data_IF_578344449309
#
_entry.id   IF_578344449309
#
_cell.length_a   1.000
_cell.length_b   1.000
_cell.length_c   1.000
_cell.angle_alpha   90.00
_cell.angle_beta   90.00
_cell.angle_gamma   90.00
#
_symmetry.space_group_name_H-M   'P 1'
#
loop_
_entity.id
_entity.type
_entity.pdbx_description
1 polymer ?
#
# COMPACT_ATOMS: atom_id res chain seq x y z
N UNK A 1 6.86 43.65 -12.32
CA UNK A 1 5.71 43.01 -12.07
C UNK A 1 6.33 42.24 -13.16
N UNK A 2 6.82 40.77 -13.11
CA UNK A 2 7.37 39.99 -13.74
C UNK A 2 7.02 38.88 -13.28
N UNK A 3 6.43 37.55 -13.53
CA UNK A 3 5.73 36.58 -13.32
C UNK A 3 6.83 35.67 -12.50
N UNK A 4 7.11 34.90 -11.28
CA UNK A 4 7.80 33.73 -10.99
C UNK A 4 6.98 32.72 -11.85
N UNK A 5 7.50 32.50 -12.66
CA UNK A 5 7.51 31.14 -13.51
C UNK A 5 7.20 29.77 -12.46
N UNK A 6 5.85 29.25 -12.78
CA UNK A 6 5.91 28.13 -12.44
C UNK A 6 7.41 26.82 -12.34
N UNK A 7 7.84 26.32 -11.11
CA UNK A 7 8.62 25.39 -11.61
C UNK A 7 8.18 24.52 -11.88
N UNK A 8 8.65 24.02 -13.25
CA UNK A 8 7.98 22.77 -13.71
C UNK A 8 7.88 21.43 -13.20
N UNK A 9 7.23 20.90 -12.99
CA UNK A 9 7.36 19.50 -11.61
C UNK A 9 8.15 18.85 -12.82
N UNK A 10 9.47 18.48 -12.32
CA UNK A 10 10.41 17.04 -13.37
C UNK A 10 9.80 16.05 -12.62
N UNK A 11 9.35 15.45 -13.82
CA UNK A 11 9.12 14.05 -13.68
C UNK A 11 10.53 13.34 -12.56
N UNK A 12 10.03 12.37 -11.95
CA UNK A 12 11.01 11.83 -11.38
C UNK A 12 11.29 12.13 -9.87
N UNK A 13 10.81 11.39 -8.73
CA UNK A 13 11.18 12.03 -7.37
C UNK A 13 10.18 10.89 -6.32
N UNK A 14 11.34 10.59 -5.47
CA UNK A 14 10.74 9.99 -4.07
C UNK A 14 10.02 11.11 -2.82
N UNK A 15 9.12 11.13 -2.46
CA UNK A 15 8.51 12.04 -1.74
C UNK A 15 10.05 12.61 -0.97
N UNK A 16 9.85 14.06 -0.63
CA UNK A 16 10.82 14.38 0.18
C UNK A 16 11.61 13.32 1.93
N UNK A 17 12.70 13.67 1.77
CA UNK A 17 13.12 13.16 3.07
C UNK A 17 13.10 11.30 2.62
N UNK A 18 12.74 10.81 2.18
CA UNK A 18 12.72 9.18 2.09
C UNK A 18 13.89 8.10 2.41
N UNK A 19 14.98 8.48 1.95
CA UNK A 19 16.42 8.27 2.59
C UNK A 19 16.60 8.27 3.66
N UNK A 20 16.21 9.65 4.44
CA UNK A 20 16.42 9.56 5.68
C UNK A 20 15.75 8.66 6.23
N UNK A 21 14.09 8.65 6.52
CA UNK A 21 13.02 8.07 7.10
C UNK A 21 13.41 6.75 7.02
N UNK A 22 13.61 5.97 5.69
CA UNK A 22 14.14 4.84 5.37
C UNK A 22 15.60 4.28 6.21
N UNK A 23 16.62 5.43 6.42
CA UNK A 23 17.48 5.17 7.55
C UNK A 23 17.05 5.59 9.10
N UNK A 24 16.52 5.72 9.43
CA UNK A 24 15.75 6.05 10.91
C UNK A 24 14.96 4.58 11.06
N UNK A 25 14.08 4.50 10.38
CA UNK A 25 13.36 3.24 10.48
C UNK A 25 14.60 1.63 10.18
N UNK A 26 15.44 1.85 9.35
CA UNK A 26 16.25 0.31 9.47
C UNK A 26 16.89 0.92 10.77
N UNK A 27 17.81 1.42 10.93
CA UNK A 27 18.48 1.62 12.39
C UNK A 27 17.93 1.84 13.94
N UNK A 28 16.38 1.53 13.36
CA UNK A 28 15.57 1.23 14.55
C UNK A 28 15.11 -0.24 14.72
N UNK A 29 15.02 -0.46 13.64
CA UNK A 29 14.74 -2.50 13.68
C UNK A 29 15.62 -3.54 13.70
N UNK A 30 17.35 -2.78 12.88
CA UNK A 30 18.24 -3.51 13.15
C UNK A 30 19.42 -3.04 14.22
N UNK A 31 19.09 -3.22 15.69
CA UNK A 31 20.14 -2.75 16.19
C UNK A 31 21.36 -3.53 16.79
N UNK A 32 22.46 -3.08 16.76
CA UNK A 32 23.51 -3.94 16.42
C UNK A 32 23.84 -5.08 18.09
N UNK A 33 23.15 -5.02 18.90
CA UNK A 33 22.81 -5.91 19.93
C UNK A 33 21.30 -6.32 20.37
N UNK A 34 21.10 -7.32 20.14
CA UNK A 34 19.75 -7.93 20.01
C UNK A 34 19.32 -8.21 21.40
N UNK A 35 20.48 -8.84 22.67
CA UNK A 35 20.37 -8.83 24.16
C UNK A 35 19.80 -7.72 24.73
N UNK A 36 19.46 -6.10 24.21
CA UNK A 36 19.64 -5.46 25.10
C UNK A 36 18.08 -4.71 24.49
N UNK A 37 17.90 -5.34 23.26
CA UNK A 37 16.84 -4.45 22.04
C UNK A 37 15.24 -4.69 22.64
N UNK A 38 14.51 -3.99 22.79
CA UNK A 38 13.43 -3.96 23.19
C UNK A 38 12.19 -4.17 22.00
N UNK A 39 11.37 -4.96 22.07
CA UNK A 39 10.18 -5.08 21.50
C UNK A 39 8.52 -4.73 21.24
N UNK A 40 7.88 -4.20 19.90
CA UNK A 40 6.75 -3.86 20.15
C UNK A 40 5.92 -5.20 19.23
N UNK A 41 4.97 -6.16 19.62
CA UNK A 41 4.58 -6.99 19.11
C UNK A 41 3.04 -6.09 18.85
N UNK A 42 3.08 -5.90 17.61
CA UNK A 42 1.66 -5.54 16.87
C UNK A 42 0.96 -7.15 16.74
N UNK A 43 -0.65 -6.46 16.60
CA UNK A 43 -1.43 -7.35 16.55
C UNK A 43 -1.88 -7.48 15.15
N UNK A 44 -2.52 -8.34 14.40
CA UNK A 44 -3.15 -8.41 13.19
C UNK A 44 -4.55 -8.19 13.09
N UNK A 45 -4.77 -7.52 12.33
CA UNK A 45 -6.61 -7.06 12.25
C UNK A 45 -6.82 -8.16 10.91
N UNK A 46 -7.99 -8.00 11.45
CA UNK A 46 -9.10 -9.40 10.65
C UNK A 46 -10.03 -7.60 9.53
N UNK A 47 -8.56 -7.55 8.23
CA UNK A 47 -9.39 -6.82 6.93
C UNK A 47 -8.83 -7.32 5.81
N UNK A 48 -9.00 -6.18 4.63
CA UNK A 48 -8.33 -6.22 3.73
C UNK A 48 -7.11 -5.86 3.78
N UNK A 49 -6.27 -6.86 2.82
CA UNK A 49 -4.69 -6.74 3.01
C UNK A 49 -3.93 -5.00 3.03
N UNK A 50 -5.07 -3.98 1.80
CA UNK A 50 -4.70 -2.63 2.26
C UNK A 50 -4.49 -2.23 3.61
N UNK A 51 -5.91 -2.28 4.12
CA UNK A 51 -6.15 -1.89 5.23
C UNK A 51 -5.17 -2.19 6.64
N UNK A 52 -4.95 -3.66 6.11
CA UNK A 52 -3.48 -4.50 7.01
C UNK A 52 -2.43 -3.71 7.07
N UNK A 53 -1.74 -3.30 6.09
CA UNK A 53 -0.43 -2.51 5.87
C UNK A 53 -0.23 -1.40 6.41
N UNK A 54 -1.72 -0.62 6.28
CA UNK A 54 -1.41 0.88 6.79
C UNK A 54 -1.31 0.93 7.86
N UNK A 55 -2.41 -0.24 8.77
CA UNK A 55 -2.21 -0.32 10.96
C UNK A 55 -0.79 -1.00 10.88
N UNK A 56 -0.40 -1.48 10.32
CA UNK A 56 1.34 -2.07 10.31
C UNK A 56 2.62 -0.95 10.60
N UNK A 57 2.17 0.13 9.47
CA UNK A 57 2.16 1.28 9.89
C UNK A 57 2.83 2.16 11.36
N UNK A 58 1.10 2.28 11.44
CA UNK A 58 1.19 2.59 12.79
C UNK A 58 1.75 1.98 13.85
N UNK A 59 1.56 0.71 14.20
CA UNK A 59 2.42 0.26 14.78
C UNK A 59 3.98 0.19 14.80
N UNK A 60 4.55 0.70 13.22
CA UNK A 60 6.07 0.56 13.07
C UNK A 60 6.27 2.16 13.17
N UNK A 61 5.21 3.08 13.15
CA UNK A 61 5.32 4.59 13.97
C UNK A 61 5.76 4.44 15.59
N UNK A 62 5.06 3.44 16.29
CA UNK A 62 4.51 3.64 17.47
C UNK A 62 5.74 3.27 18.20
N UNK A 63 6.85 1.88 17.56
CA UNK A 63 8.35 1.36 17.28
C UNK A 63 8.94 2.22 17.38
N UNK A 64 9.19 2.91 16.67
CA UNK A 64 9.97 4.03 16.26
C UNK A 64 9.91 5.06 17.21
N UNK A 65 8.89 5.50 17.35
CA UNK A 65 9.06 6.58 18.78
C UNK A 65 9.51 6.49 19.89
N UNK A 66 9.38 4.55 19.95
CA UNK A 66 9.35 4.14 21.60
C UNK A 66 10.77 3.58 21.52
N UNK A 67 11.63 3.99 20.96
CA UNK A 67 12.83 2.90 19.99
C UNK A 67 12.93 1.42 20.51
N UNK A 68 12.36 0.54 20.29
CA UNK A 68 11.65 -0.80 20.08
C UNK A 68 11.48 -1.45 18.66
N UNK A 69 11.85 -2.03 18.27
CA UNK A 69 12.03 -3.21 17.35
C UNK A 69 10.84 -3.72 17.19
N UNK A 70 10.17 -3.21 16.31
CA UNK A 70 8.37 -3.68 15.57
C UNK A 70 8.45 -5.11 14.70
N UNK A 71 7.63 -5.89 15.43
CA UNK A 71 7.58 -7.51 15.12
C UNK A 71 5.65 -7.32 14.97
N UNK A 72 5.60 -7.89 13.53
CA UNK A 72 4.20 -8.17 13.26
C UNK A 72 3.63 -9.45 14.49
N UNK A 73 2.59 -9.48 14.71
CA UNK A 73 2.28 -10.74 14.96
C UNK A 73 2.16 -11.92 14.48
N UNK A 74 2.21 -13.29 14.75
CA UNK A 74 1.19 -14.35 13.96
C UNK A 74 -0.15 -14.42 14.01
N UNK A 75 -0.69 -15.42 12.56
CA UNK A 75 -2.06 -15.38 12.64
C UNK A 75 -2.47 -14.38 11.78
N UNK A 76 -1.88 -13.54 10.75
CA UNK A 76 -2.17 -13.47 9.73
C UNK A 76 -3.21 -14.43 8.62
N UNK A 77 -4.98 -14.26 9.01
CA UNK A 77 -5.21 -15.21 7.97
C UNK A 77 -4.84 -14.80 6.15
N UNK A 78 -3.98 -13.79 6.11
CA UNK A 78 -2.91 -13.49 4.41
C UNK A 78 -2.06 -14.11 4.54
N UNK A 79 -1.85 -14.92 5.47
CA UNK A 79 -0.37 -16.08 5.64
C UNK A 79 -1.14 -17.61 6.05
N UNK A 80 -1.92 -17.69 6.24
CA UNK A 80 -2.65 -19.17 6.60
C UNK A 80 -2.51 -20.53 4.95
N UNK A 81 -1.82 -20.14 3.95
CA UNK A 81 -2.03 -20.83 2.84
C UNK A 81 -0.50 -21.67 3.10
N UNK A 82 -0.34 -22.63 1.74
CA UNK A 82 0.94 -23.27 1.66
C UNK A 82 1.98 -22.74 1.15
N UNK A 83 1.76 -21.51 0.44
CA UNK A 83 3.09 -20.97 -0.13
C UNK A 83 3.99 -19.92 1.41
N UNK A 84 2.74 -20.22 2.71
CA UNK A 84 3.39 -19.77 4.03
C UNK A 84 3.94 -20.40 4.86
N UNK A 85 3.73 -21.89 4.51
CA UNK A 85 3.11 -23.13 5.42
C UNK A 85 5.00 -23.06 6.24
N UNK A 86 6.37 -22.73 5.90
CA UNK A 86 7.39 -22.59 5.90
C UNK A 86 7.82 -21.04 6.84
N UNK A 87 7.34 -20.37 6.88
CA UNK A 87 6.95 -19.17 7.42
C UNK A 87 6.64 -18.97 8.21
N UNK A 88 6.92 -17.47 9.04
CA UNK A 88 6.22 -15.95 10.04
C UNK A 88 4.66 -17.06 9.75
N UNK A 89 3.52 -16.84 10.43
CA UNK A 89 2.31 -16.66 10.21
C UNK A 89 1.75 -15.56 10.00
N UNK A 90 2.69 -14.42 9.11
CA UNK A 90 2.33 -12.87 9.28
C UNK A 90 2.55 -12.21 7.86
N UNK A 91 1.88 -11.18 7.74
CA UNK A 91 2.25 -10.60 6.13
C UNK A 91 4.06 -10.62 5.44
N UNK A 92 4.74 -9.58 6.82
CA UNK A 92 5.76 -9.71 6.32
C UNK A 92 6.84 -10.65 6.75
N UNK A 93 6.32 -11.98 7.23
CA UNK A 93 7.02 -12.53 7.51
C UNK A 93 7.03 -13.64 6.61
N UNK A 94 5.77 -13.81 5.94
CA UNK A 94 5.90 -14.68 4.97
C UNK A 94 6.25 -13.98 3.64
N UNK A 95 5.74 -12.98 3.07
CA UNK A 95 5.65 -12.46 1.86
C UNK A 95 7.34 -11.55 1.87
N UNK A 96 7.38 -10.87 2.54
CA UNK A 96 8.57 -9.64 2.61
C UNK A 96 9.54 -10.06 2.72
N UNK A 97 10.40 -9.09 2.39
CA UNK A 97 12.27 -9.11 3.56
C UNK A 97 11.89 -9.21 4.94
N UNK A 98 12.97 -9.46 5.54
CA UNK A 98 12.69 -8.90 7.49
C UNK A 98 12.40 -8.05 7.50
N UNK A 99 11.65 -7.35 8.48
CA UNK A 99 11.55 -6.29 8.49
C UNK A 99 12.35 -5.42 9.73
N UNK A 100 12.79 -6.50 10.79
CA UNK A 100 13.57 -6.32 12.04
C UNK A 100 15.10 -7.61 11.95
N UNK A 101 15.80 -7.06 12.19
CA UNK A 101 17.57 -7.74 11.95
C UNK A 101 17.43 -8.26 13.42
N UNK A 102 16.64 -8.18 14.44
CA UNK A 102 16.23 -8.75 15.96
C UNK A 102 15.13 -9.46 16.17
N UNK A 103 14.50 -10.80 17.00
CA UNK A 103 13.13 -11.35 16.85
C UNK A 103 13.42 -11.55 18.80
N UNK A 104 11.99 -11.35 19.80
CA UNK A 104 12.19 -12.06 20.58
C UNK A 104 12.09 -13.11 20.97
N UNK A 105 12.12 -13.60 21.88
CA UNK A 105 12.38 -15.23 22.47
C UNK A 105 11.25 -15.90 22.92
N UNK A 106 11.07 -16.83 22.43
CA UNK A 106 9.84 -17.80 23.06
C UNK A 106 9.58 -17.27 24.60
N UNK A 107 10.56 -17.25 25.52
CA UNK A 107 10.40 -16.95 26.96
C UNK A 107 9.75 -15.05 26.99
N UNK A 108 10.17 -14.50 26.44
CA UNK A 108 9.86 -12.92 25.97
C UNK A 108 8.75 -12.38 25.53
N UNK A 109 8.49 -13.17 24.21
CA UNK A 109 6.82 -13.66 23.74
C UNK A 109 6.23 -13.66 25.01
N UNK A 110 6.29 -14.80 25.24
CA UNK A 110 5.09 -15.41 26.63
C UNK A 110 4.92 -14.24 27.96
N UNK A 111 6.27 -13.68 28.44
CA UNK A 111 5.99 -12.55 29.31
C UNK A 111 5.96 -11.15 28.34
N UNK A 112 5.05 -11.58 27.07
CA UNK A 112 4.78 -9.53 26.92
C UNK A 112 3.61 -9.04 27.37
N UNK A 113 3.69 -7.98 27.66
CA UNK A 113 3.02 -7.02 28.44
C UNK A 113 1.73 -6.06 27.57
N UNK A 114 0.74 -6.65 27.60
CA UNK A 114 -0.12 -5.43 26.76
C UNK A 114 -0.34 -4.38 27.43
N UNK A 115 -0.53 -2.96 26.69
CA UNK A 115 0.06 -1.76 26.67
C UNK A 115 -1.27 -0.79 26.18
N UNK A 116 -0.96 0.31 26.63
CA UNK A 116 -2.41 1.39 25.64
C UNK A 116 -1.04 1.97 24.55
N UNK A 117 -1.56 2.33 23.77
CA UNK A 117 -0.98 2.85 22.34
C UNK A 117 -0.37 4.59 22.81
N UNK A 118 0.64 4.66 23.13
CA UNK A 118 1.56 5.53 23.26
C UNK A 118 1.89 5.99 25.02
N UNK A 119 1.62 5.02 25.63
CA UNK A 119 1.20 4.89 27.42
C UNK A 119 2.82 5.03 27.80
N UNK A 120 2.89 5.17 29.07
CA UNK A 120 4.41 5.40 29.37
C UNK A 120 4.75 3.75 29.71
N UNK A 121 5.01 3.26 29.71
CA UNK A 121 5.04 1.54 29.62
C UNK A 121 6.06 1.26 28.04
N UNK A 122 5.63 1.95 27.01
CA UNK A 122 5.77 1.56 25.65
C UNK A 122 7.29 2.42 25.68
N UNK A 123 7.83 3.61 26.36
CA UNK A 123 8.81 4.43 26.77
C UNK A 123 9.87 4.26 27.71
N UNK A 124 9.19 3.64 28.55
CA UNK A 124 10.05 3.80 29.97
C UNK A 124 11.83 2.65 29.58
N UNK A 125 12.44 3.36 30.09
CA UNK A 125 13.83 2.18 30.00
C UNK A 125 14.11 1.55 31.12
N UNK A 126 13.23 1.52 32.09
CA UNK A 126 12.81 0.32 32.95
C UNK A 126 12.12 -0.57 32.19
N UNK A 127 11.05 -0.06 31.57
CA UNK A 127 9.99 -0.62 30.83
C UNK A 127 9.64 -2.24 30.18
N UNK A 128 8.86 -3.27 29.98
CA UNK A 128 9.17 -4.65 29.59
C UNK A 128 10.07 -4.78 28.52
N UNK A 129 10.56 -5.52 28.59
CA UNK A 129 11.23 -6.21 26.85
C UNK A 129 10.44 -6.32 25.74
N UNK A 130 9.49 -6.94 25.84
CA UNK A 130 8.50 -7.30 25.15
C UNK A 130 6.88 -6.81 25.25
N UNK A 131 6.53 -5.60 24.44
CA UNK A 131 5.18 -5.09 24.91
C UNK A 131 4.31 -5.50 23.62
N UNK A 132 2.74 -5.74 24.24
CA UNK A 132 2.14 -6.29 22.82
C UNK A 132 0.99 -4.83 22.71
N UNK A 133 0.56 -4.35 21.26
CA UNK A 133 -0.46 -4.11 21.30
C UNK A 133 -1.67 -4.23 20.69
N UNK A 134 -2.63 -4.09 20.91
CA UNK A 134 -4.24 -4.31 20.09
C UNK A 134 -4.30 -3.50 19.26
N UNK A 135 -4.82 -3.76 17.63
CA UNK A 135 -4.36 -3.16 17.03
C UNK A 135 -5.76 -2.07 16.76
N UNK A 136 -7.50 -2.51 17.49
CA UNK A 136 -8.37 -1.88 17.37
C UNK A 136 -7.80 -0.53 18.74
N UNK A 137 -7.44 -0.69 19.35
CA UNK A 137 -6.64 0.40 20.71
C UNK A 137 -5.49 1.57 19.77
N UNK A 138 -5.21 1.68 18.72
CA UNK A 138 -4.00 2.09 17.58
C UNK A 138 -4.71 2.97 16.45
N UNK A 139 -6.17 2.71 16.63
CA UNK A 139 -6.74 3.61 16.10
C UNK A 139 -6.87 4.92 15.74
N UNK A 140 -6.73 5.34 17.31
CA UNK A 140 -6.54 6.93 17.73
C UNK A 140 -5.57 7.20 17.42
N UNK A 141 -4.44 6.43 16.87
CA UNK A 141 -3.01 6.83 16.59
C UNK A 141 -2.49 6.59 15.07
N UNK A 142 -3.65 6.53 14.60
CA UNK A 142 -3.31 6.33 12.74
C UNK A 142 -2.65 8.22 11.70
N UNK A 143 -2.38 9.10 13.03
CA UNK A 143 -2.22 10.39 12.22
C UNK A 143 -0.62 10.44 12.94
N UNK A 144 -0.61 9.66 13.44
CA UNK A 144 1.34 9.57 14.45
C UNK A 144 1.97 9.21 13.22
N UNK A 145 3.10 10.61 13.48
CA UNK A 145 4.43 10.70 12.89
C UNK A 145 5.72 10.60 13.58
N UNK A 146 6.68 9.69 13.56
CA UNK A 146 7.22 9.68 14.62
C UNK A 146 8.19 11.30 15.28
N UNK A 147 8.52 11.23 16.46
CA UNK A 147 9.32 12.64 16.27
C UNK A 147 10.15 13.23 16.10
N UNK A 148 11.20 11.53 15.69
CA UNK A 148 12.51 11.78 15.15
C UNK A 148 12.81 12.39 14.04
N UNK A 149 11.44 12.50 13.11
CA UNK A 149 11.52 13.08 12.14
C UNK A 149 10.22 14.31 11.54
N UNK A 150 9.47 14.62 13.14
CA UNK A 150 8.86 15.89 12.92
C UNK A 150 9.06 16.71 12.75
N UNK A 151 10.23 17.05 13.80
CA UNK A 151 10.76 18.88 13.21
C UNK A 151 11.25 19.06 11.46
N UNK A 152 12.19 17.98 10.89
CA UNK A 152 11.99 18.09 9.42
C UNK A 152 11.11 18.17 8.54
N UNK A 153 10.04 17.43 9.19
CA UNK A 153 9.14 17.80 8.36
C UNK A 153 7.77 18.97 8.17
N UNK A 154 8.54 19.89 9.65
CA UNK A 154 7.81 21.09 9.45
C UNK A 154 7.99 22.54 8.54
N UNK A 155 9.69 21.72 8.12
CA UNK A 155 10.43 22.82 6.97
C UNK A 155 9.85 22.57 5.68
N UNK A 156 9.52 21.48 5.20
CA UNK A 156 8.76 21.29 3.98
C UNK A 156 7.47 21.87 3.51
N UNK A 157 7.02 21.73 2.68
CA UNK A 157 5.35 22.05 2.31
C UNK A 157 4.61 21.29 2.33
N UNK A 158 4.95 20.16 3.48
CA UNK A 158 3.86 19.17 3.44
C UNK A 158 2.38 19.58 4.56
N UNK A 159 1.44 19.84 4.06
CA UNK A 159 0.41 20.63 4.65
C UNK A 159 0.56 19.76 6.34
N UNK A 160 0.11 20.14 7.59
CA UNK A 160 0.30 19.39 8.36
C UNK A 160 -0.51 18.19 8.70
N UNK A 161 -2.00 18.51 8.36
CA UNK A 161 -3.01 17.71 8.10
C UNK A 161 -2.31 16.23 7.41
N UNK A 162 -1.29 16.78 6.15
CA UNK A 162 -1.16 15.28 6.06
C UNK A 162 0.42 14.78 5.57
N UNK A 163 0.84 15.09 6.88
CA UNK A 163 2.58 14.74 7.14
C UNK A 163 2.01 13.09 7.65
N UNK A 164 0.91 13.04 8.16
CA UNK A 164 0.54 11.59 8.51
C UNK A 164 0.62 10.29 7.35
N UNK A 165 -0.10 11.02 6.24
CA UNK A 165 0.12 10.22 4.70
C UNK A 165 1.65 10.07 4.29
N UNK A 166 2.48 11.14 5.00
CA UNK A 166 3.71 11.05 3.85
C UNK A 166 4.97 9.77 4.61
N UNK A 167 4.36 9.55 5.91
CA UNK A 167 4.97 8.58 7.07
C UNK A 167 4.28 7.47 6.32
N UNK A 168 2.85 7.56 6.11
CA UNK A 168 2.12 5.64 6.15
C UNK A 168 3.33 5.39 4.62
N UNK A 169 3.27 6.06 3.77
CA UNK A 169 4.43 6.11 2.54
C UNK A 169 5.58 5.68 2.50
N UNK A 170 6.32 5.95 4.22
CA UNK A 170 7.39 5.89 4.68
C UNK A 170 7.51 4.04 5.23
N UNK A 171 6.47 4.09 5.92
CA UNK A 171 6.08 2.69 6.26
C UNK A 171 5.72 1.62 5.58
N UNK A 172 5.03 2.15 4.64
CA UNK A 172 4.79 1.05 3.30
C UNK A 172 6.06 0.78 2.80
N UNK A 173 6.42 1.49 2.13
CA UNK A 173 8.22 1.48 1.38
C UNK A 173 8.80 0.17 2.13
N UNK A 174 9.35 0.92 3.75
CA UNK A 174 9.86 -0.02 4.24
C UNK A 174 9.33 -1.26 4.97
N UNK A 175 7.62 -1.79 4.60
CA UNK A 175 7.26 -3.29 5.42
C UNK A 175 6.79 -3.87 4.16
N UNK A 176 6.57 -3.32 2.91
CA UNK A 176 6.28 -3.93 1.61
C UNK A 176 7.51 -4.09 0.83
N UNK A 177 8.59 -4.62 0.91
CA UNK A 177 9.50 -5.14 0.25
C UNK A 177 9.22 -6.26 -0.05
N UNK A 178 9.21 -6.92 -1.07
CA UNK A 178 8.97 -8.26 -1.05
C UNK A 178 10.53 -9.12 -1.53
N UNK A 179 10.32 -10.52 -0.80
CA UNK A 179 10.96 -11.44 -0.64
C UNK A 179 11.82 -11.41 -2.06
N UNK A 180 13.06 -12.32 -2.37
CA UNK A 180 13.30 -12.72 -3.37
C UNK A 180 12.40 -14.22 -3.77
N UNK A 181 11.60 -14.53 -3.05
CA UNK A 181 10.68 -16.17 -3.23
C UNK A 181 9.55 -15.41 -3.82
N UNK A 182 8.94 -14.70 -3.08
CA UNK A 182 7.73 -13.42 -3.41
C UNK A 182 7.66 -12.57 -4.99
N UNK A 183 9.23 -12.29 -4.52
CA UNK A 183 9.76 -11.75 -6.18
C UNK A 183 9.30 -12.72 -7.70
N UNK A 184 9.90 -13.87 -7.65
CA UNK A 184 9.84 -15.23 -8.32
C UNK A 184 8.64 -15.29 -8.34
N UNK A 185 7.57 -15.43 -7.76
CA UNK A 185 6.18 -15.88 -7.81
C UNK A 185 5.86 -14.96 -8.33
N UNK A 186 5.71 -13.49 -7.86
CA UNK A 186 4.97 -12.36 -8.51
C UNK A 186 5.13 -12.68 -10.46
N UNK A 187 6.50 -12.90 -10.38
CA UNK A 187 7.01 -12.80 -11.54
C UNK A 187 6.11 -14.06 -12.94
N UNK A 188 6.40 -15.22 -12.26
CA UNK A 188 5.53 -16.28 -12.36
C UNK A 188 4.19 -16.29 -13.18
N UNK A 189 3.47 -15.74 -11.69
CA UNK A 189 1.66 -15.05 -11.83
C UNK A 189 1.47 -13.71 -13.08
N UNK A 190 2.53 -13.27 -13.18
CA UNK A 190 2.09 -11.93 -13.84
C UNK A 190 2.46 -12.87 -15.54
N UNK A 191 2.89 -14.11 -16.31
CA UNK A 191 3.11 -14.91 -17.70
C UNK A 191 1.63 -15.50 -17.30
N UNK A 192 1.15 -15.77 -16.45
CA UNK A 192 0.01 -16.46 -16.03
C UNK A 192 -1.23 -16.11 -16.13
N UNK A 193 -1.48 -14.66 -15.45
CA UNK A 193 -2.57 -13.79 -15.25
C UNK A 193 -2.83 -12.48 -15.73
N UNK A 194 -1.52 -12.16 -16.23
CA UNK A 194 -2.18 -10.94 -16.70
C UNK A 194 -2.47 -11.23 -18.30
N UNK A 195 -3.18 -10.31 -18.74
CA UNK A 195 -4.32 -10.06 -19.63
C UNK A 195 -4.07 -8.95 -20.38
N UNK A 196 -3.52 -8.79 -22.10
CA UNK A 196 -3.31 -7.48 -22.54
C UNK A 196 -1.58 -7.43 -22.49
N UNK A 197 -1.15 -6.39 -22.72
CA UNK A 197 0.26 -5.98 -23.13
C UNK A 197 0.40 -5.89 -21.03
N UNK A 198 1.77 -5.72 -21.10
CA UNK A 198 2.30 -5.36 -19.42
C UNK A 198 2.07 -3.95 -19.43
N UNK A 199 2.25 -2.96 -18.50
CA UNK A 199 2.55 -1.77 -18.08
C UNK A 199 4.17 -1.33 -19.19
N UNK A 200 3.77 -0.75 -19.80
CA UNK A 200 5.18 0.04 -20.44
C UNK A 200 4.99 1.71 -19.58
N UNK A 201 6.39 2.38 -20.22
CA UNK A 201 6.53 4.08 -19.46
C UNK A 201 4.99 4.46 -20.45
N UNK A 202 5.15 5.49 -20.09
CA UNK A 202 3.42 5.81 -20.28
C UNK A 202 2.39 5.34 -19.60
N UNK A 203 2.04 4.20 -19.49
CA UNK A 203 1.13 3.37 -18.93
C UNK A 203 0.36 4.49 -17.90
N UNK A 204 -1.03 4.38 -17.89
CA UNK A 204 -1.79 4.47 -16.98
C UNK A 204 -2.44 3.76 -15.84
N UNK A 205 -2.16 3.67 -14.66
CA UNK A 205 -2.96 2.71 -13.95
C UNK A 205 -4.44 3.77 -13.16
N UNK A 206 -5.36 2.94 -13.92
CA UNK A 206 -6.46 2.83 -13.38
C UNK A 206 -7.07 1.79 -12.52
N UNK A 207 -7.40 2.05 -10.85
CA UNK A 207 -7.88 1.57 -10.20
C UNK A 207 -9.27 1.99 -9.48
N UNK A 208 -10.18 0.68 -10.06
CA UNK A 208 -11.45 0.91 -10.13
C UNK A 208 -11.87 -0.09 -8.57
N UNK A 209 -12.54 0.17 -7.49
CA UNK A 209 -12.93 -0.12 -6.64
C UNK A 209 -14.10 -0.57 -6.63
N UNK A 210 -15.01 -1.66 -6.28
CA UNK A 210 -16.34 -2.12 -6.53
C UNK A 210 -16.65 -3.65 -5.78
N UNK A 211 -17.57 -2.92 -4.43
CA UNK A 211 -18.24 -3.86 -3.57
C UNK A 211 -18.55 -2.81 -2.70
N UNK A 212 -18.59 -3.82 -1.89
CA UNK A 212 -19.48 -4.12 -0.22
C UNK A 212 -19.38 -2.72 0.93
N UNK A 213 -18.96 -1.85 0.13
CA UNK A 213 -18.31 -0.74 0.57
C UNK A 213 -18.65 1.13 -0.01
N UNK A 214 -19.97 0.69 -0.27
CA UNK A 214 -21.15 1.88 -0.92
C UNK A 214 -21.22 2.95 0.42
N UNK A 215 -21.54 2.15 1.51
CA UNK A 215 -21.68 2.75 2.65
C UNK A 215 -20.28 3.25 3.22
N UNK A 216 -19.08 3.29 2.96
CA UNK A 216 -17.71 3.84 3.41
C UNK A 216 -17.45 5.07 2.21
N UNK A 217 -17.54 4.93 1.73
CA UNK A 217 -17.03 6.14 0.06
C UNK A 217 -18.58 6.05 -0.88
N UNK A 218 -17.95 7.10 -1.44
CA UNK A 218 -19.22 7.67 -2.53
C UNK A 218 -18.97 6.45 -4.14
N UNK A 219 -19.61 5.88 -5.04
CA UNK A 219 -19.59 4.66 -5.56
C UNK A 219 -19.82 5.63 -7.07
N UNK A 220 -18.34 5.54 -7.94
CA UNK A 220 -18.64 6.34 -8.74
C UNK A 220 -18.95 4.98 -10.01
N UNK A 221 -18.92 5.82 -11.08
CA UNK A 221 -19.31 4.45 -12.08
C UNK A 221 -18.59 4.30 -12.94
N UNK A 222 -18.47 3.25 -14.33
CA UNK A 222 -16.99 3.12 -15.33
C UNK A 222 -17.15 4.29 -15.98
N UNK A 223 -18.48 4.88 -16.42
CA UNK A 223 -17.77 6.07 -17.10
C UNK A 223 -17.29 7.59 -16.38
N UNK A 224 -17.22 7.65 -15.45
CA UNK A 224 -16.54 8.89 -14.55
C UNK A 224 -15.19 8.02 -14.74
N UNK A 225 -14.45 6.92 -14.55
CA UNK A 225 -12.99 6.53 -14.52
C UNK A 225 -12.79 6.68 -16.21
N UNK A 226 -13.80 6.43 -16.46
CA UNK A 226 -13.37 6.53 -18.08
C UNK A 226 -12.81 7.67 -18.66
N UNK A 227 -13.87 8.61 -18.19
CA UNK A 227 -13.67 10.47 -18.70
C UNK A 227 -12.65 10.95 -17.66
N UNK A 228 -12.32 10.51 -16.96
CA UNK A 228 -11.22 11.08 -16.07
C UNK A 228 -9.98 10.35 -16.32
N UNK A 229 -9.65 9.01 -16.82
CA UNK A 229 -8.87 8.75 -17.43
C UNK A 229 -8.33 9.09 -19.00
N UNK A 230 -9.55 9.83 -19.81
CA UNK A 230 -9.33 10.41 -21.03
C UNK A 230 -8.41 11.72 -20.77
N UNK A 231 -8.89 12.55 -19.96
CA UNK A 231 -8.72 13.81 -19.38
C UNK A 231 -7.09 13.93 -19.26
N UNK A 232 -6.88 12.97 -17.80
CA UNK A 232 -4.92 12.56 -17.55
C UNK A 232 -4.22 12.72 -19.12
N UNK A 233 -4.88 11.67 -20.35
CA UNK A 233 -3.87 11.17 -21.03
C UNK A 233 -3.97 12.67 -22.08
N UNK A 234 -5.65 13.59 -22.07
CA UNK A 234 -5.66 14.51 -22.74
C UNK A 234 -4.36 15.81 -22.07
N UNK A 235 -4.31 15.62 -20.82
CA UNK A 235 -3.32 16.85 -20.53
C UNK A 235 -2.04 16.62 -19.91
N UNK A 236 -1.99 15.20 -20.00
CA UNK A 236 -0.20 14.94 -19.82
C UNK A 236 0.30 14.37 -20.73
N UNK A 237 0.15 14.69 -22.14
CA UNK A 237 0.83 14.26 -23.69
C UNK A 237 2.33 12.59 -23.42
N UNK A 238 2.40 12.73 -22.46
CA UNK A 238 3.66 11.55 -21.78
C UNK A 238 3.26 10.57 -21.87
N UNK A 239 1.93 10.76 -21.48
CA UNK A 239 1.09 9.71 -21.17
C UNK A 239 0.76 8.69 -22.54
N UNK A 240 0.42 7.64 -22.40
CA UNK A 240 0.10 7.03 -23.66
C UNK A 240 -1.62 6.44 -23.68
N UNK A 241 -2.28 5.97 -24.30
CA UNK A 241 -3.13 5.64 -24.41
C UNK A 241 -2.97 3.83 -24.06
N UNK A 242 -2.52 3.74 -22.71
CA UNK A 242 -2.26 2.14 -22.12
C UNK A 242 -2.85 2.36 -21.13
N UNK A 243 -3.62 1.63 -20.52
CA UNK A 243 -3.96 1.46 -19.08
C UNK A 243 -4.21 -0.15 -18.45
N UNK A 244 -3.64 -0.09 -17.21
CA UNK A 244 -3.25 -0.86 -16.38
C UNK A 244 -4.35 -1.04 -15.77
N UNK A 245 -5.70 -1.96 -15.68
CA UNK A 245 -6.74 -1.79 -15.17
C UNK A 245 -6.77 -2.90 -13.74
N UNK A 246 -6.74 -2.00 -12.77
CA UNK A 246 -6.83 -3.00 -11.51
C UNK A 246 -8.33 -3.16 -10.31
N UNK A 247 -8.80 -4.37 -10.55
CA UNK A 247 -10.35 -4.29 -10.41
C UNK A 247 -10.60 -5.66 -9.76
N UNK A 248 -11.16 -6.04 -9.04
CA UNK A 248 -11.85 -7.58 -8.90
C UNK A 248 -13.35 -7.72 -9.18
N UNK A 249 -13.75 -6.56 -9.90
CA UNK A 249 -15.39 -6.78 -10.07
C UNK A 249 -15.35 -6.94 -11.99
N UNK A 250 -15.75 -8.31 -12.52
CA UNK A 250 -16.08 -8.74 -13.86
C UNK A 250 -16.91 -7.40 -15.10
N UNK A 251 -17.85 -6.46 -14.18
CA UNK A 251 -18.74 -5.54 -15.10
C UNK A 251 -17.56 -4.74 -15.58
N UNK A 252 -16.85 -4.22 -14.17
CA UNK A 252 -15.93 -3.18 -14.38
C UNK A 252 -14.69 -4.22 -15.82
N UNK A 253 -13.90 -4.58 -15.54
CA UNK A 253 -13.21 -5.58 -16.54
C UNK A 253 -13.96 -5.47 -17.77
N UNK A 254 -15.26 -6.28 -17.96
CA UNK A 254 -15.88 -6.23 -19.34
C UNK A 254 -16.07 -4.58 -19.74
N UNK A 255 -16.79 -3.60 -19.28
CA UNK A 255 -16.54 -2.62 -19.41
C UNK A 255 -15.33 -1.87 -20.19
N UNK A 256 -14.15 -2.09 -19.36
CA UNK A 256 -13.12 -1.54 -19.75
C UNK A 256 -12.40 -2.22 -21.32
N UNK A 257 -12.46 -3.74 -21.11
CA UNK A 257 -11.90 -3.84 -22.00
C UNK A 257 -12.74 -4.06 -23.11
N UNK A 258 -14.14 -4.07 -23.49
CA UNK A 258 -15.06 -3.89 -24.59
C UNK A 258 -15.44 -2.30 -25.00
N UNK A 259 -15.89 -2.06 -24.17
CA UNK A 259 -16.72 -0.33 -24.21
C UNK A 259 -15.50 0.20 -24.46
N UNK A 260 -14.51 0.93 -23.67
CA UNK A 260 -13.93 1.67 -23.05
C UNK A 260 -12.11 1.56 -23.92
N UNK A 261 -11.69 -0.10 -24.22
CA UNK A 261 -10.83 -0.15 -24.92
C UNK A 261 -11.70 -0.21 -26.80
N UNK A 262 -12.79 -0.62 -26.94
CA UNK A 262 -13.41 0.03 -28.67
C UNK A 262 -13.81 0.48 -28.80
N UNK A 263 -13.76 2.24 -28.13
CA UNK A 263 -14.05 3.70 -28.27
C UNK A 263 -13.56 4.08 -29.38
N UNK A 264 -12.61 3.51 -30.32
CA UNK A 264 -12.01 3.13 -31.66
C UNK A 264 -11.88 2.21 -31.68
N UNK A 265 -12.99 1.51 -33.28
CA UNK A 265 -12.46 0.37 -33.72
C UNK A 265 -11.95 0.37 -35.15
N UNK A 266 -11.42 -0.03 -36.01
CA UNK A 266 -10.39 -1.65 -35.68
C UNK A 266 -8.46 -1.32 -35.57
N UNK A 267 -8.08 -1.20 -35.12
CA UNK A 267 -6.26 -1.82 -35.70
C UNK A 267 -5.96 -0.30 -35.98
N UNK A 268 -6.17 1.21 -35.69
CA UNK A 268 -5.89 1.93 -36.66
C UNK A 268 -4.91 3.05 -35.74
N UNK A 269 -3.70 3.43 -35.80
CA UNK A 269 -3.24 4.15 -34.67
C UNK A 269 -4.23 5.13 -33.95
N UNK A 270 -5.07 5.50 -32.33
CA UNK A 270 -5.59 5.69 -31.61
C UNK A 270 -6.55 5.18 -30.62
N UNK A 271 -6.86 3.32 -30.73
CA UNK A 271 -7.41 3.21 -29.50
C UNK A 271 -6.83 3.08 -28.31
N UNK A 272 -7.73 2.45 -27.12
CA UNK A 272 -6.89 2.69 -25.59
C UNK A 272 -6.70 0.61 -25.28
N UNK A 273 -5.18 0.70 -25.20
CA UNK A 273 -5.27 -0.72 -24.79
C UNK A 273 -5.12 -1.30 -23.31
N UNK A 274 -5.96 -1.82 -23.08
CA UNK A 274 -6.56 -1.86 -21.56
C UNK A 274 -5.36 -3.69 -21.47
N UNK A 275 -4.93 -3.51 -20.25
CA UNK A 275 -4.39 -5.22 -19.57
C UNK A 275 -5.50 -5.11 -18.23
N UNK A 276 -4.92 -6.02 -18.00
CA UNK A 276 -6.13 -6.42 -16.48
C UNK A 276 -5.24 -7.79 -16.16
N UNK A 277 -5.40 -7.88 -14.90
CA UNK A 277 -5.12 -9.26 -13.71
C UNK A 277 -6.32 -10.03 -14.22
N UNK A 278 -5.97 -11.72 -15.10
CA UNK A 278 -7.30 -12.40 -14.94
C UNK A 278 -7.39 -12.98 -13.29
N UNK A 279 -8.00 -12.49 -12.21
CA UNK A 279 -8.09 -13.48 -11.03
C UNK A 279 -9.79 -13.80 -10.91
N UNK A 280 -10.09 -14.63 -10.04
CA UNK A 280 -11.22 -14.48 -9.37
C UNK A 280 -11.88 -13.27 -8.78
N UNK A 281 -13.25 -13.36 -8.80
CA UNK A 281 -13.92 -11.55 -8.40
C UNK A 281 -13.78 -12.02 -6.65
N UNK A 282 -14.10 -10.79 -6.41
CA UNK A 282 -13.98 -10.30 -4.61
C UNK A 282 -14.84 -11.62 -3.66
N UNK A 283 -16.25 -11.64 -4.63
CA UNK A 283 -17.01 -12.90 -3.64
C UNK A 283 -16.44 -14.27 -3.74
N UNK A 284 -15.94 -14.62 -5.17
CA UNK A 284 -15.59 -15.78 -5.06
C UNK A 284 -14.05 -15.56 -4.75
N UNK A 285 -13.21 -14.96 -4.51
CA UNK A 285 -12.38 -14.99 -3.47
C UNK A 285 -12.77 -15.15 -1.83
N UNK A 286 -13.47 -14.19 -1.32
CA UNK A 286 -13.86 -14.56 -0.10
C UNK A 286 -14.20 -15.92 0.24
N UNK A 287 -14.96 -16.73 -0.98
CA UNK A 287 -15.42 -18.03 -0.26
C UNK A 287 -14.15 -19.08 -0.90
N UNK A 288 -13.57 -18.24 -1.32
CA UNK A 288 -11.93 -19.80 -1.72
C UNK A 288 -11.02 -18.96 -0.46
N UNK A 289 -11.51 -18.37 0.20
CA UNK A 289 -10.47 -17.69 1.34
C UNK A 289 -11.02 -18.51 2.79
N UNK A 290 -12.58 -18.30 2.56
CA UNK A 290 -13.38 -19.05 3.67
C UNK A 290 -13.25 -21.00 3.16
N UNK A 291 -13.21 -21.22 2.38
CA UNK A 291 -12.79 -22.33 2.03
C UNK A 291 -11.51 -23.07 2.07
N UNK A 292 -10.46 -22.85 1.74
CA UNK A 292 -9.15 -22.30 1.91
C UNK A 292 -9.11 -23.02 3.57
N UNK A 293 -9.64 -22.22 4.29
CA UNK A 293 -9.42 -21.89 5.69
C UNK A 293 -9.48 -23.48 6.61
N UNK A 294 -11.22 -24.12 5.68
CA UNK A 294 -11.42 -25.20 6.30
C UNK A 294 -10.67 -26.58 6.01
N UNK A 295 -10.17 -26.85 4.74
CA UNK A 295 -9.77 -27.63 4.52
C UNK A 295 -8.28 -27.99 4.07
N UNK A 296 -7.61 -26.65 4.69
CA UNK A 296 -6.02 -26.70 4.64
C UNK A 296 -4.83 -26.48 3.40
N UNK A 297 -5.98 -26.46 2.15
CA UNK A 297 -5.96 -26.54 0.92
C UNK A 297 -5.06 -25.43 0.61
N UNK A 298 -4.76 -23.85 1.49
CA UNK A 298 -4.99 -22.54 1.60
C UNK A 298 -4.17 -21.97 0.43
N UNK A 299 -4.74 -21.71 -0.68
CA UNK A 299 -4.28 -20.64 -1.93
C UNK A 299 -4.00 -19.53 -1.25
N UNK A 300 -2.33 -18.99 -1.19
CA UNK A 300 -2.14 -17.71 -0.52
C UNK A 300 -2.37 -16.91 -1.99
N UNK A 301 -2.80 -17.18 -3.28
CA UNK A 301 -3.17 -16.91 -4.11
C UNK A 301 -4.23 -15.50 -4.54
N UNK A 302 -4.56 -14.86 -3.46
CA UNK A 302 -5.36 -14.00 -3.17
C UNK A 302 -4.27 -12.55 -2.61
N UNK A 303 -3.68 -12.78 -1.71
CA UNK A 303 -2.18 -11.99 -1.69
C UNK A 303 -1.47 -12.17 -2.50
N UNK A 304 -0.87 -12.84 -2.91
CA UNK A 304 0.23 -12.79 -4.04
C UNK A 304 -0.60 -12.10 -5.85
N UNK A 305 -1.69 -12.25 -5.64
CA UNK A 305 -2.74 -11.45 -6.78
C UNK A 305 -2.65 -10.15 -6.30
N UNK A 306 -2.76 -9.96 -5.09
CA UNK A 306 -3.18 -8.29 -4.64
C UNK A 306 -1.52 -7.89 -4.44
N UNK A 307 -0.55 -8.35 -4.39
CA UNK A 307 0.88 -7.80 -4.58
C UNK A 307 1.19 -7.97 -5.84
N UNK A 308 1.05 -8.70 -6.64
CA UNK A 308 1.11 -8.35 -8.24
C UNK A 308 0.50 -7.34 -8.47
N UNK A 309 -0.97 -6.83 -8.51
CA UNK A 309 -1.47 -5.93 -8.89
C UNK A 309 -1.11 -4.65 -8.43
N UNK A 310 -0.78 -4.71 -6.93
CA UNK A 310 0.08 -3.40 -6.76
C UNK A 310 1.30 -3.24 -7.64
N UNK A 311 2.25 -4.39 -7.60
CA UNK A 311 3.06 -4.02 -8.18
C UNK A 311 3.16 -3.34 -9.50
N UNK A 312 2.33 -4.02 -10.38
CA UNK A 312 1.86 -3.72 -11.82
C UNK A 312 1.33 -2.43 -12.02
N UNK A 313 0.51 -1.92 -11.09
CA UNK A 313 -0.15 -0.83 -10.71
C UNK A 313 1.10 0.41 -10.78
N UNK A 314 1.94 0.49 -9.98
CA UNK A 314 2.94 0.91 -9.34
C UNK A 314 3.81 1.23 -10.13
N UNK A 315 3.92 0.54 -11.73
CA UNK A 315 4.97 0.54 -12.41
C UNK A 315 4.63 1.45 -13.63
N UNK A 316 3.11 1.26 -13.72
CA UNK A 316 2.59 2.49 -14.65
C UNK A 316 2.97 3.96 -14.60
N UNK A 317 2.88 5.11 -14.88
CA UNK A 317 3.37 6.66 -15.31
C UNK A 317 2.35 8.09 -14.74
N UNK A 318 1.21 7.39 -15.14
CA UNK A 318 -0.39 8.27 -14.74
C UNK A 318 -0.35 7.60 -13.65
N UNK A 319 -1.60 8.10 -13.17
CA UNK A 319 -2.43 7.76 -11.96
C UNK A 319 -4.07 8.44 -11.92
N UNK A 320 -5.27 7.24 -11.63
CA UNK A 320 -6.71 7.17 -11.37
C UNK A 320 -7.25 6.51 -10.76
N UNK A 321 -7.61 6.92 -9.82
CA UNK A 321 -8.40 6.16 -8.85
C UNK A 321 -9.21 7.07 -7.49
N UNK A 322 -10.02 6.35 -6.44
CA UNK A 322 -10.05 7.11 -5.83
C UNK A 322 -9.55 6.94 -4.35
N UNK A 323 -9.52 8.06 -3.84
CA UNK A 323 -7.94 8.03 -2.50
C UNK A 323 -9.01 7.50 -1.12
N UNK A 324 -9.90 7.46 -0.99
CA UNK A 324 -10.99 6.50 -0.15
C UNK A 324 -10.67 5.21 0.35
N UNK A 325 -9.72 4.82 -0.74
CA UNK A 325 -9.52 3.22 -0.86
C UNK A 325 -8.28 3.02 -0.38
N UNK A 326 -8.36 2.20 0.52
CA UNK A 326 -6.98 1.86 0.63
C UNK A 326 -6.05 1.13 0.44
N UNK A 327 -6.67 0.62 -0.97
CA UNK A 327 -5.64 0.46 -1.93
C UNK A 327 -5.23 1.57 -2.91
N UNK A 328 -5.84 2.30 -3.28
CA UNK A 328 -5.79 3.57 -3.80
C UNK A 328 -4.29 4.16 -3.17
N UNK A 329 -4.74 4.71 -2.19
CA UNK A 329 -3.16 4.80 -0.82
C UNK A 329 -2.25 4.11 -1.00
N UNK A 330 -2.26 2.80 -0.90
CA UNK A 330 -0.67 1.75 -1.31
C UNK A 330 -0.29 2.11 -2.47
N UNK A 331 -1.27 2.19 -3.26
CA UNK A 331 -0.72 2.24 -4.73
C UNK A 331 0.23 4.03 -4.80
N UNK A 332 -0.60 4.93 -4.51
CA UNK A 332 0.17 6.34 -3.89
C UNK A 332 1.17 6.60 -3.37
N UNK A 333 1.48 5.49 -2.18
CA UNK A 333 2.49 5.46 -1.67
C UNK A 333 3.82 4.93 -1.81
N UNK A 334 3.50 3.96 -2.61
CA UNK A 334 4.49 2.75 -3.03
C UNK A 334 4.95 3.82 -4.40
N UNK A 335 4.35 4.27 -5.33
CA UNK A 335 5.14 5.05 -6.67
C UNK A 335 5.70 6.49 -6.33
N UNK A 336 5.19 6.95 -5.25
CA UNK A 336 5.89 7.96 -4.70
C UNK A 336 6.92 8.09 -3.67
N UNK A 337 7.24 7.02 -3.45
CA UNK A 337 8.41 6.23 -2.72
C UNK A 337 9.52 5.58 -3.52
N UNK A 338 9.10 4.02 -3.80
CA UNK A 338 9.85 3.16 -4.19
C UNK A 338 10.25 3.34 -6.08
N UNK A 339 9.40 3.69 -6.45
CA UNK A 339 9.35 4.16 -7.93
C UNK A 339 9.37 5.32 -8.64
N UNK A 340 9.72 6.08 -7.35
CA UNK A 340 10.33 7.30 -8.02
C UNK A 340 9.23 8.48 -8.43
N UNK A 341 7.81 8.19 -8.58
CA UNK A 341 6.91 8.81 -9.30
C UNK A 341 5.98 9.83 -8.48
N UNK A 342 6.57 10.48 -7.58
CA UNK A 342 5.68 11.18 -6.84
C UNK A 342 5.56 12.36 -7.17
N UNK A 343 6.04 13.19 -8.24
CA UNK A 343 5.35 13.99 -9.34
C UNK A 343 4.56 13.59 -10.43
N UNK A 344 4.23 12.23 -10.61
CA UNK A 344 3.76 11.84 -11.66
C UNK A 344 1.83 12.48 -11.26
N UNK A 345 1.28 12.38 -12.58
CA UNK A 345 -0.55 13.03 -12.57
C UNK A 345 -0.99 11.65 -11.51
N UNK A 346 -1.74 12.38 -10.39
CA UNK A 346 -2.75 11.47 -9.95
C UNK A 346 -3.88 12.22 -9.93
N UNK A 347 -4.88 11.48 -10.60
CA UNK A 347 -6.42 12.20 -10.80
C UNK A 347 -7.11 11.26 -9.59
N UNK A 348 -7.85 12.05 -8.60
CA UNK A 348 -8.80 11.26 -7.86
C UNK A 348 -9.82 11.21 -8.02
N UNK A 349 -10.90 10.58 -8.09
CA UNK A 349 -12.78 10.30 -8.63
C UNK A 349 -13.04 11.58 -7.91
N UNK A 350 -12.83 11.65 -6.45
CA UNK A 350 -13.97 12.57 -5.63
C UNK A 350 -13.06 14.35 -5.76
N UNK A 351 -11.71 14.08 -5.71
CA UNK A 351 -10.89 15.33 -5.79
C UNK A 351 -10.14 15.87 -6.93
N UNK A 352 -11.08 15.87 -8.25
CA UNK A 352 -10.37 16.07 -9.18
C UNK A 352 -10.75 17.77 -9.71
N UNK A 353 -10.34 18.39 -9.30
CA UNK A 353 -10.73 19.91 -9.57
C UNK A 353 -9.82 20.63 -8.76
N UNK A 354 -10.21 21.89 -8.16
CA UNK A 354 -9.12 23.07 -7.54
C UNK A 354 -9.45 22.56 -5.77
N UNK A 355 -9.74 21.48 -5.46
CA UNK A 355 -10.05 21.52 -4.12
C UNK A 355 -8.66 20.61 -3.46
N UNK A 356 -7.85 20.05 -3.87
CA UNK A 356 -6.23 19.46 -3.99
C UNK A 356 -6.08 19.34 -2.10
N UNK A 357 -6.34 20.79 -1.76
CA UNK A 357 -6.24 21.04 -0.41
C UNK A 357 -6.89 20.50 0.83
N UNK A 358 -8.53 19.89 -0.05
CA UNK A 358 -9.96 19.02 0.83
C UNK A 358 -9.34 17.57 1.01
N UNK A 359 -8.24 17.12 0.19
CA UNK A 359 -8.09 15.62 0.33
C UNK A 359 -7.57 15.22 1.40
N UNK A 360 -8.93 14.33 2.01
CA UNK A 360 -8.49 13.70 3.24
C UNK A 360 -8.01 12.03 3.27
N UNK A 361 -6.65 12.18 3.26
CA UNK A 361 -5.40 11.15 3.63
C UNK A 361 -6.29 9.35 5.00
N UNK A 362 -7.12 10.27 5.67
CA UNK A 362 -7.49 9.52 6.64
C UNK A 362 -8.28 7.99 6.21
N UNK A 363 -7.97 6.78 6.59
CA UNK A 363 -9.41 6.08 6.40
C UNK A 363 -10.01 6.33 7.66
N UNK A 364 -11.72 6.08 7.33
CA UNK A 364 -12.57 6.23 8.07
C UNK A 364 -12.86 4.88 8.43
#
# INVERSE_FOLDING_TARGET
>A
MGGAGAAGYRAGGALPLTSEAQRVIFDNQHPTDCSAAKYLVFGNPTSGLGSILHQLTVGLALAVDSGRVFIEANGSGWADGVYCKNSPRSITGCYMEPAAGCAPSAAQLAAAVAVAPGGPQMAAASGPTVVRLDMSSSFAKRTLVPKQLLSKLKDLPILEKHRHYWWRAQGIAYLVRPSQRTLAALAQRERSLLRGRPPAPGCVSLYVRRGDKAIEAPVFSDEEYANLTRRLVEEDPSLRRQVFLSTEDAGTIKYFTTQFGSLTPPAGPGGWEVSHLDIPTWRNMQALLAQSFRDGSADTAPALNSLLALDLAARCDGYVASIYSNWARLIDELRSTVRCKGGAAYLDLHYNGEDAEKIDFNWR
#
